data_IF_414730218929
#
_entry.id   IF_414730218929
#
_cell.length_a   1.000
_cell.length_b   1.000
_cell.length_c   1.000
_cell.angle_alpha   90.00
_cell.angle_beta   90.00
_cell.angle_gamma   90.00
#
_symmetry.space_group_name_H-M   'P 1'
#
loop_
_entity.id
_entity.type
_entity.pdbx_description
1 polymer ?
#
# COMPACT_ATOMS: atom_id res chain seq x y z
N UNK A 1 -22.83 -9.43 30.77
CA UNK A 1 -24.18 -9.63 30.06
C UNK A 1 -23.61 -9.80 28.26
N UNK A 2 -24.13 -11.43 28.06
CA UNK A 2 -24.03 -11.86 26.79
C UNK A 2 -24.68 -10.77 25.53
N UNK A 3 -24.03 -10.55 24.62
CA UNK A 3 -24.60 -9.85 23.74
C UNK A 3 -25.46 -10.55 22.90
N UNK A 4 -26.87 -11.11 22.64
CA UNK A 4 -27.36 -11.77 21.76
C UNK A 4 -27.46 -11.51 20.15
N UNK A 5 -26.43 -12.17 19.14
CA UNK A 5 -26.27 -11.74 18.26
C UNK A 5 -27.64 -11.33 17.51
N UNK A 6 -27.41 -10.19 17.20
CA UNK A 6 -28.54 -9.75 16.48
C UNK A 6 -28.30 -9.55 14.80
N UNK A 7 -28.99 -10.47 13.89
CA UNK A 7 -29.28 -10.48 12.60
C UNK A 7 -29.24 -9.12 11.74
N UNK A 8 -28.95 -8.72 11.48
CA UNK A 8 -28.90 -6.96 10.49
C UNK A 8 -29.21 -6.91 8.99
N UNK A 9 -30.09 -6.22 8.35
CA UNK A 9 -30.37 -6.29 6.88
C UNK A 9 -28.86 -5.53 6.57
N UNK A 10 -28.83 -5.39 5.03
CA UNK A 10 -28.11 -4.59 4.42
C UNK A 10 -28.34 -3.30 4.40
N UNK A 11 -29.20 -2.97 4.74
CA UNK A 11 -29.78 -1.15 5.03
C UNK A 11 -29.04 -1.02 6.11
N UNK A 12 -29.68 -2.01 7.51
CA UNK A 12 -29.58 -1.60 8.89
C UNK A 12 -27.39 -1.84 9.10
N UNK A 13 -27.35 -2.29 8.56
CA UNK A 13 -25.47 -2.77 8.78
C UNK A 13 -24.58 -1.09 7.70
N UNK A 14 -25.36 -0.92 6.59
CA UNK A 14 -25.19 0.46 6.05
C UNK A 14 -25.12 1.59 6.90
N UNK A 15 -25.90 1.66 8.16
CA UNK A 15 -26.01 2.64 9.16
C UNK A 15 -25.16 2.26 10.13
N UNK A 16 -24.99 1.24 10.98
CA UNK A 16 -24.57 0.56 11.84
C UNK A 16 -22.91 1.21 11.43
N UNK A 17 -22.18 0.57 10.19
CA UNK A 17 -21.03 0.39 10.49
C UNK A 17 -20.60 2.07 9.54
N UNK A 18 -21.70 3.05 9.04
CA UNK A 18 -21.60 4.17 8.67
C UNK A 18 -20.78 4.12 7.47
N UNK A 19 -21.54 3.27 6.61
CA UNK A 19 -21.13 3.28 5.05
C UNK A 19 -22.28 3.05 4.18
N UNK A 20 -22.33 2.92 2.87
CA UNK A 20 -22.94 3.50 1.47
C UNK A 20 -23.02 2.08 1.26
N UNK A 21 -24.83 1.58 0.98
CA UNK A 21 -25.49 0.16 1.32
C UNK A 21 -24.91 -0.43 0.03
N UNK A 22 -24.09 0.21 -0.98
CA UNK A 22 -23.72 -0.80 -2.09
C UNK A 22 -22.36 -1.67 -1.92
N UNK A 23 -21.38 -0.78 -0.65
CA UNK A 23 -20.36 -1.09 -0.54
C UNK A 23 -20.35 -2.58 0.25
N UNK A 24 -21.51 -2.30 1.13
CA UNK A 24 -21.52 -3.51 1.91
C UNK A 24 -22.08 -5.01 1.59
N UNK A 25 -23.23 -4.57 0.28
CA UNK A 25 -23.64 -5.36 -0.55
C UNK A 25 -22.66 -6.01 -1.42
N UNK A 26 -21.62 -5.26 -1.99
CA UNK A 26 -20.28 -6.03 -2.29
C UNK A 26 -20.01 -6.78 -1.55
N UNK A 27 -19.60 -6.51 -0.26
CA UNK A 27 -18.45 -6.96 0.17
C UNK A 27 -19.11 -8.03 1.22
N UNK A 28 -20.52 -8.51 0.97
CA UNK A 28 -21.23 -9.37 1.66
C UNK A 28 -21.35 -10.59 0.75
N UNK A 29 -20.97 -9.84 -0.81
CA UNK A 29 -21.75 -10.81 -2.21
C UNK A 29 -21.35 -12.19 -2.21
N UNK A 30 -20.27 -12.30 -1.36
CA UNK A 30 -19.26 -14.00 -1.99
C UNK A 30 -19.64 -14.20 -0.35
N UNK A 31 -20.29 -13.64 1.05
CA UNK A 31 -20.54 -14.40 2.20
C UNK A 31 -22.09 -15.01 2.45
N UNK A 32 -22.06 -16.40 2.83
CA UNK A 32 -23.33 -16.43 3.04
C UNK A 32 -24.17 -16.01 4.22
N UNK A 33 -25.33 -15.97 4.32
CA UNK A 33 -26.23 -15.11 5.43
C UNK A 33 -26.23 -15.99 6.21
N UNK A 34 -26.21 -15.41 7.55
CA UNK A 34 -25.98 -16.01 9.36
C UNK A 34 -27.38 -16.84 9.53
N UNK A 35 -28.83 -15.96 8.69
CA UNK A 35 -29.64 -16.45 8.81
C UNK A 35 -30.81 -15.71 7.87
N UNK A 36 -32.11 -16.02 8.04
CA UNK A 36 -33.44 -15.00 7.87
C UNK A 36 -33.75 -14.04 8.72
N UNK A 37 -33.89 -12.76 8.36
CA UNK A 37 -34.39 -11.31 9.29
C UNK A 37 -35.95 -12.08 9.21
N UNK A 38 -36.83 -11.48 10.11
CA UNK A 38 -38.26 -11.81 10.78
C UNK A 38 -38.78 -11.26 9.49
N UNK A 39 -40.20 -12.50 9.12
CA UNK A 39 -40.77 -13.14 7.93
C UNK A 39 -40.21 -13.85 6.86
N UNK A 40 -39.12 -14.18 6.83
CA UNK A 40 -38.40 -15.32 6.42
C UNK A 40 -37.60 -14.85 4.70
N UNK A 41 -37.89 -14.10 4.81
CA UNK A 41 -37.67 -13.24 2.68
C UNK A 41 -36.98 -12.40 2.58
N UNK A 42 -35.69 -12.02 3.91
CA UNK A 42 -34.73 -11.32 3.60
C UNK A 42 -33.34 -12.11 4.80
N UNK A 43 -32.46 -11.90 3.85
CA UNK A 43 -31.18 -12.74 4.06
C UNK A 43 -30.69 -11.24 4.85
N UNK A 44 -29.98 -12.01 6.01
CA UNK A 44 -29.63 -11.19 7.41
C UNK A 44 -27.87 -11.85 7.73
N UNK A 45 -27.13 -10.70 8.04
CA UNK A 45 -25.76 -11.20 9.11
C UNK A 45 -25.65 -10.53 9.98
N UNK A 46 -24.80 -11.30 11.27
CA UNK A 46 -24.55 -10.65 12.15
C UNK A 46 -23.28 -9.76 11.70
N UNK A 47 -23.21 -8.47 13.19
CA UNK A 47 -22.65 -7.04 12.49
C UNK A 47 -20.90 -7.66 12.60
N UNK A 48 -20.37 -8.85 13.09
CA UNK A 48 -19.56 -10.02 13.63
C UNK A 48 -19.14 -10.16 11.92
N UNK A 49 -20.00 -11.03 11.11
CA UNK A 49 -19.67 -11.57 9.90
C UNK A 49 -19.77 -9.86 9.26
N UNK A 50 -20.28 -9.29 8.55
CA UNK A 50 -20.33 -7.94 8.17
C UNK A 50 -18.94 -7.65 8.28
N UNK A 51 -18.61 -7.03 10.01
CA UNK A 51 -17.22 -6.22 9.59
C UNK A 51 -15.95 -7.52 9.15
N UNK A 52 -15.95 -8.88 9.29
CA UNK A 52 -15.21 -9.40 8.77
C UNK A 52 -14.97 -9.66 7.82
N UNK A 53 -15.92 -9.54 6.92
CA UNK A 53 -16.34 -9.42 5.45
C UNK A 53 -15.61 -8.38 4.98
N UNK A 54 -15.92 -7.36 5.51
CA UNK A 54 -15.76 -6.07 5.09
C UNK A 54 -14.38 -5.66 5.03
N UNK A 55 -13.33 -6.31 6.30
CA UNK A 55 -12.30 -6.39 6.36
C UNK A 55 -11.16 -7.30 5.34
N UNK A 56 -11.87 -8.36 5.74
CA UNK A 56 -11.30 -9.22 4.34
C UNK A 56 -11.60 -9.21 2.57
N UNK A 57 -12.72 -8.21 2.72
CA UNK A 57 -12.97 -7.74 0.76
C UNK A 57 -11.90 -6.72 0.69
N UNK A 58 -10.85 -6.23 1.96
CA UNK A 58 -9.88 -5.14 1.79
C UNK A 58 -8.49 -6.10 1.38
N UNK A 59 -8.91 -7.74 1.11
CA UNK A 59 -7.44 -8.48 1.28
C UNK A 59 -7.50 -9.54 -0.10
N UNK A 60 -8.37 -9.47 -0.71
CA UNK A 60 -8.83 -10.50 -2.11
C UNK A 60 -8.70 -9.86 -3.07
N UNK A 61 -8.26 -10.47 -4.08
CA UNK A 61 -7.77 -9.89 -5.65
C UNK A 61 -9.21 -10.27 -6.18
N UNK A 62 -10.06 -9.66 -6.57
CA UNK A 62 -11.13 -9.72 -8.09
C UNK A 62 -11.48 -8.54 -8.59
N UNK A 63 -10.87 -8.78 -9.29
CA UNK A 63 -11.17 -8.31 -11.09
C UNK A 63 -12.46 -7.14 -10.84
N UNK A 64 -11.77 -5.72 -11.14
CA UNK A 64 -12.50 -4.91 -12.14
C UNK A 64 -13.31 -3.94 -10.75
N UNK A 65 -12.26 -2.86 -11.47
CA UNK A 65 -12.55 -1.29 -11.01
C UNK A 65 -12.44 -0.33 -9.63
N UNK A 66 -11.34 -1.15 -9.24
CA UNK A 66 -10.64 0.01 -7.95
C UNK A 66 -9.12 -0.42 -8.24
N UNK A 67 -8.70 1.02 -8.34
CA UNK A 67 -6.91 0.88 -8.30
C UNK A 67 -6.51 0.57 -7.12
N UNK A 68 -5.39 -0.53 -7.23
CA UNK A 68 -4.87 -0.85 -5.83
C UNK A 68 -4.35 0.75 -4.90
N UNK A 69 -4.81 0.79 -4.12
CA UNK A 69 -4.40 2.14 -3.09
C UNK A 69 -3.10 2.71 -3.54
N UNK A 70 -3.34 3.65 -4.99
CA UNK A 70 -2.16 4.45 -4.80
C UNK A 70 -0.72 4.27 -3.94
N UNK A 71 -0.13 3.77 -3.92
CA UNK A 71 0.96 3.67 -3.12
C UNK A 71 1.48 2.73 -2.56
N UNK A 72 1.24 1.82 -2.58
CA UNK A 72 1.64 0.23 -2.31
C UNK A 72 2.98 0.00 -3.05
N UNK A 73 3.93 -1.10 -2.60
CA UNK A 73 5.08 -1.21 -3.53
C UNK A 73 4.84 -2.06 -4.47
N UNK A 74 3.69 -2.63 -4.39
CA UNK A 74 3.56 -3.92 -5.96
C UNK A 74 2.56 -2.88 -7.00
N UNK A 75 2.14 -1.84 -6.61
CA UNK A 75 1.44 -1.07 -7.34
C UNK A 75 2.56 -0.24 -8.48
N UNK A 76 3.58 0.43 -7.81
CA UNK A 76 4.70 0.71 -7.98
C UNK A 76 5.41 -0.33 -9.32
N UNK A 77 5.66 -1.34 -8.79
CA UNK A 77 6.33 -2.27 -9.75
C UNK A 77 5.14 -2.31 -11.21
N UNK A 78 3.86 -2.61 -10.93
CA UNK A 78 2.97 -3.09 -12.20
C UNK A 78 2.58 -1.87 -12.44
N UNK A 79 2.76 -0.30 -12.15
CA UNK A 79 2.89 0.85 -13.29
C UNK A 79 4.24 0.94 -13.71
N UNK A 80 5.15 0.82 -13.15
CA UNK A 80 6.83 0.67 -13.93
C UNK A 80 6.66 -0.88 -15.06
N UNK A 81 5.79 -1.91 -14.69
CA UNK A 81 5.85 -2.80 -15.82
C UNK A 81 4.64 -1.99 -17.08
N UNK A 82 3.80 -1.40 -16.47
CA UNK A 82 2.74 -1.02 -18.06
C UNK A 82 3.46 -0.45 -18.86
N UNK A 83 4.35 0.59 -17.86
CA UNK A 83 4.85 2.41 -18.55
C UNK A 83 6.04 2.04 -18.92
N UNK A 84 6.52 0.56 -18.77
CA UNK A 84 8.47 0.43 -19.03
C UNK A 84 8.62 0.82 -20.46
N UNK A 85 8.19 1.15 -21.42
CA UNK A 85 8.46 2.16 -22.93
C UNK A 85 8.92 3.27 -22.88
N UNK A 86 8.24 3.92 -21.82
CA UNK A 86 8.09 5.71 -21.59
C UNK A 86 9.06 5.52 -20.26
N UNK A 87 9.76 4.56 -19.59
CA UNK A 87 10.53 5.25 -18.10
C UNK A 87 11.42 4.41 -18.81
N UNK A 88 12.15 3.53 -19.84
CA UNK A 88 13.14 2.99 -20.68
C UNK A 88 13.81 4.65 -21.71
N UNK A 89 12.49 5.06 -22.02
CA UNK A 89 13.19 6.37 -23.20
C UNK A 89 13.94 7.39 -22.26
N UNK A 90 12.91 7.77 -20.97
CA UNK A 90 13.75 8.90 -20.49
C UNK A 90 14.56 8.67 -19.93
N UNK A 91 15.60 9.97 -19.91
CA UNK A 91 17.00 10.17 -19.74
C UNK A 91 17.20 9.67 -18.35
N UNK A 92 17.92 9.27 -17.39
CA UNK A 92 17.93 8.73 -16.32
C UNK A 92 18.43 10.11 -15.87
N UNK A 93 17.77 10.41 -14.69
CA UNK A 93 18.17 12.06 -14.28
C UNK A 93 19.29 11.27 -12.70
N UNK A 94 20.30 11.90 -13.21
CA UNK A 94 21.70 11.88 -11.91
C UNK A 94 21.51 13.00 -10.65
N UNK A 95 21.64 12.69 -9.67
CA UNK A 95 21.52 13.29 -8.38
C UNK A 95 22.79 13.57 -7.43
N UNK A 96 23.12 14.44 -7.37
CA UNK A 96 24.54 14.75 -6.04
C UNK A 96 23.79 14.54 -4.62
N UNK A 97 24.19 13.59 -4.06
CA UNK A 97 23.90 13.06 -2.56
C UNK A 97 23.14 14.33 -2.18
N UNK A 98 23.61 15.37 -1.87
CA UNK A 98 22.65 17.10 -1.38
C UNK A 98 21.31 17.59 -2.51
N UNK A 99 21.67 16.93 -3.29
CA UNK A 99 20.29 17.18 -4.24
C UNK A 99 19.25 16.18 -4.50
N UNK A 100 19.60 14.62 -4.14
CA UNK A 100 18.99 13.64 -3.78
C UNK A 100 18.07 14.06 -2.01
N UNK A 101 18.76 14.48 -1.48
CA UNK A 101 17.96 14.81 -0.13
C UNK A 101 17.00 15.73 -0.40
N UNK A 102 17.23 16.83 -0.73
CA UNK A 102 16.24 17.64 -1.19
C UNK A 102 14.97 17.10 -2.01
N UNK A 103 15.27 16.58 -2.96
CA UNK A 103 14.29 16.19 -3.76
C UNK A 103 13.37 15.14 -3.76
N UNK A 104 13.83 13.94 -3.13
CA UNK A 104 13.34 13.10 -2.28
C UNK A 104 13.03 12.94 -1.04
N UNK A 105 13.22 14.20 0.06
CA UNK A 105 13.05 14.52 1.39
C UNK A 105 13.76 13.23 2.12
N UNK A 106 14.69 12.43 1.60
CA UNK A 106 15.13 11.44 2.42
C UNK A 106 16.35 11.96 3.20
N UNK A 107 16.82 11.56 4.80
CA UNK A 107 17.98 12.05 5.55
C UNK A 107 18.83 11.72 5.02
N UNK A 108 19.93 12.90 5.00
CA UNK A 108 21.25 11.84 4.53
C UNK A 108 22.41 10.92 5.15
N UNK A 109 21.66 10.97 6.16
CA UNK A 109 22.41 10.03 7.07
C UNK A 109 22.06 7.85 6.56
N UNK A 110 21.00 8.62 6.59
CA UNK A 110 19.91 7.47 5.42
C UNK A 110 20.11 7.27 4.48
N UNK A 111 20.64 8.13 3.44
CA UNK A 111 21.17 7.42 1.82
C UNK A 111 22.99 7.06 2.25
N UNK A 112 23.25 7.58 3.30
CA UNK A 112 24.71 6.97 3.27
C UNK A 112 24.80 5.47 3.82
N UNK A 113 23.55 5.29 4.84
CA UNK A 113 23.60 3.98 5.33
C UNK A 113 23.00 2.94 4.16
N UNK A 114 22.37 3.98 3.24
CA UNK A 114 21.86 2.87 2.14
C UNK A 114 22.80 2.47 1.46
N UNK A 115 23.81 3.60 0.90
CA UNK A 115 25.00 3.62 -0.15
C UNK A 115 25.72 2.39 0.57
N UNK A 116 25.85 2.14 2.34
CA UNK A 116 27.10 1.20 2.67
C UNK A 116 26.45 -0.11 2.74
N UNK A 117 25.16 -0.06 2.88
CA UNK A 117 24.32 -1.13 3.08
C UNK A 117 24.07 -1.81 1.26
N UNK A 118 24.42 -1.17 0.16
CA UNK A 118 24.73 -2.04 -1.23
C UNK A 118 23.91 -0.84 -1.95
N UNK A 119 23.33 0.08 -1.48
CA UNK A 119 22.76 0.72 -2.89
C UNK A 119 23.09 1.61 -3.70
N UNK A 120 22.79 0.81 -5.31
CA UNK A 120 23.28 2.04 -6.77
C UNK A 120 23.53 2.86 -6.40
N UNK A 121 24.64 3.07 -7.27
CA UNK A 121 25.37 5.03 -7.31
C UNK A 121 25.83 4.76 -8.57
N UNK A 122 26.07 5.81 -9.18
CA UNK A 122 26.42 6.29 -10.83
C UNK A 122 28.35 6.73 -10.65
N UNK A 123 28.19 7.17 -9.26
CA UNK A 123 29.77 8.21 -8.97
C UNK A 123 29.68 7.50 -7.68
N UNK A 124 31.21 7.20 -6.93
CA UNK A 124 31.32 6.46 -5.80
C UNK A 124 31.78 7.85 -5.04
N UNK A 125 31.51 7.73 -3.98
CA UNK A 125 32.12 9.22 -3.24
C UNK A 125 32.67 8.48 -1.83
N UNK A 126 32.78 9.22 -1.22
CA UNK A 126 33.00 8.78 0.64
C UNK A 126 32.03 8.09 1.31
N UNK A 127 32.30 6.99 1.59
CA UNK A 127 31.31 6.03 2.40
C UNK A 127 31.18 6.64 3.66
N UNK A 128 31.85 7.28 4.26
CA UNK A 128 31.89 7.68 5.65
C UNK A 128 30.91 9.08 5.63
N UNK A 129 30.72 10.20 4.77
CA UNK A 129 30.73 11.10 4.88
C UNK A 129 29.40 11.20 3.57
N UNK A 130 29.05 10.04 2.43
CA UNK A 130 27.98 10.91 1.45
C UNK A 130 28.96 11.51 0.47
N UNK A 131 30.05 12.38 0.69
CA UNK A 131 30.18 13.59 -0.61
C UNK A 131 31.17 12.92 -2.20
N UNK A 132 30.44 13.26 -2.52
CA UNK A 132 30.99 13.21 -4.09
C UNK A 132 30.31 11.59 -4.33
N UNK A 133 29.23 11.18 -3.97
CA UNK A 133 28.02 10.74 -4.67
C UNK A 133 27.00 11.24 -5.71
N UNK A 134 26.88 10.47 -6.61
CA UNK A 134 25.96 11.09 -7.26
C UNK A 134 25.31 9.45 -8.00
N UNK A 135 23.87 9.50 -7.81
CA UNK A 135 23.01 8.92 -7.49
C UNK A 135 21.93 8.96 -8.99
N UNK A 136 21.35 7.51 -9.24
CA UNK A 136 20.41 7.29 -10.36
C UNK A 136 18.93 7.64 -9.41
N UNK A 137 18.15 8.55 -9.91
CA UNK A 137 16.53 8.69 -9.59
C UNK A 137 16.18 7.06 -9.81
N UNK A 138 16.04 6.22 -11.16
CA UNK A 138 15.75 4.97 -11.18
C UNK A 138 16.24 4.02 -9.55
N UNK A 139 17.13 4.27 -9.25
CA UNK A 139 18.00 3.06 -8.74
C UNK A 139 17.23 3.43 -6.78
N UNK A 140 17.47 5.12 -6.94
CA UNK A 140 16.67 5.50 -5.30
C UNK A 140 15.19 4.88 -5.72
N UNK A 141 14.30 5.24 -6.34
CA UNK A 141 13.14 4.50 -6.22
C UNK A 141 13.29 3.06 -6.00
N UNK A 142 13.80 2.27 -6.80
CA UNK A 142 13.54 0.50 -6.88
C UNK A 142 14.68 0.47 -5.66
N UNK A 143 15.23 0.93 -5.24
CA UNK A 143 16.24 0.38 -2.99
C UNK A 143 15.15 1.01 -2.21
N UNK A 144 14.00 2.56 -2.02
CA UNK A 144 12.85 2.84 -1.63
C UNK A 144 11.59 1.41 -1.53
N UNK A 145 11.19 1.23 -2.73
CA UNK A 145 10.64 0.38 -2.92
C UNK A 145 10.91 -0.85 -2.69
N UNK A 146 11.92 -1.63 -2.76
CA UNK A 146 12.85 -2.46 -2.10
C UNK A 146 12.70 -2.55 -0.21
N UNK A 147 12.97 -1.62 0.29
CA UNK A 147 13.17 -1.70 1.85
C UNK A 147 11.60 -1.42 1.74
N UNK A 148 10.81 -1.14 1.12
CA UNK A 148 9.35 -0.86 1.99
C UNK A 148 8.60 -1.83 1.82
N UNK A 149 9.17 -3.34 0.68
CA UNK A 149 8.22 -4.63 0.97
C UNK A 149 8.85 -5.43 1.94
N UNK A 150 10.41 -5.13 2.31
CA UNK A 150 11.01 -5.46 3.24
C UNK A 150 10.50 -5.72 5.26
N UNK A 151 10.08 -4.33 4.60
CA UNK A 151 9.75 -3.89 6.04
C UNK A 151 8.81 -4.29 6.43
N UNK A 152 7.44 -4.41 4.98
CA UNK A 152 6.77 -4.94 5.17
C UNK A 152 6.28 -6.12 5.77
N UNK A 153 6.87 -7.19 5.44
CA UNK A 153 6.89 -8.29 5.23
C UNK A 153 8.02 -8.86 6.52
N UNK A 154 8.62 -8.18 6.97
CA UNK A 154 9.22 -8.35 8.50
C UNK A 154 8.47 -8.21 9.55
N UNK A 155 6.94 -7.31 9.28
CA UNK A 155 6.32 -7.39 10.59
C UNK A 155 6.91 -5.72 11.01
N UNK A 156 7.36 -5.14 10.67
CA UNK A 156 7.75 -3.44 10.77
C UNK A 156 7.10 -2.15 10.38
N UNK A 157 6.00 -2.25 10.35
CA UNK A 157 4.93 -1.25 9.69
C UNK A 157 5.18 -0.09 10.48
N UNK A 158 5.74 0.36 11.63
CA UNK A 158 6.45 1.82 11.60
C UNK A 158 7.45 1.90 10.45
N UNK A 159 8.45 1.29 10.28
CA UNK A 159 9.64 1.62 9.39
C UNK A 159 8.98 1.31 8.20
N UNK A 160 7.91 1.09 7.50
CA UNK A 160 7.51 1.20 6.09
C UNK A 160 6.43 2.17 5.56
N UNK A 161 6.30 2.73 7.20
CA UNK A 161 5.59 4.03 7.25
C UNK A 161 6.51 4.93 7.00
N UNK A 162 7.33 5.76 7.47
CA UNK A 162 7.86 6.09 6.98
C UNK A 162 8.89 6.27 5.67
N UNK A 163 9.48 5.19 5.41
CA UNK A 163 9.62 4.77 3.57
C UNK A 163 9.22 5.56 2.64
N UNK A 164 7.87 6.06 3.00
CA UNK A 164 6.72 6.40 1.55
C UNK A 164 7.08 6.93 0.87
N UNK A 165 7.08 6.13 -0.65
CA UNK A 165 7.51 6.81 -1.74
C UNK A 165 6.80 8.03 -2.28
N UNK A 166 7.64 8.73 -2.78
CA UNK A 166 7.58 10.22 -3.42
C UNK A 166 6.18 9.82 -4.14
N UNK A 167 5.04 10.80 -4.40
CA UNK A 167 4.58 10.43 -5.25
C UNK A 167 5.36 11.69 -6.49
N UNK A 168 5.70 11.59 -7.61
CA UNK A 168 6.46 11.89 -8.68
C UNK A 168 5.81 11.94 -9.90
#
# INVERSE_FOLDING_TARGET
MAMTKTLYSISALAIELDRDRRTIAQALKAVPPDGKLAGGKHDGWYLSTATKAFLSDRSSPTTGGDRPRKGSALDHYVDRLVDWQELAEREPQDFPIDEAVEVFGIPRDALVTWLRCGMPYAVAGDFKTGDGFVLRSKWLFDWQIALTVIAASAGWPAAARTLKIPEI
#
